data_IF_975562888988
#
_entry.id   IF_975562888988
#
_cell.length_a   1.000
_cell.length_b   1.000
_cell.length_c   1.000
_cell.angle_alpha   90.00
_cell.angle_beta   90.00
_cell.angle_gamma   90.00
#
_symmetry.space_group_name_H-M   'P 1'
#
loop_
_entity.id
_entity.type
_entity.pdbx_description
1 polymer ?
#
# COMPACT_ATOMS: atom_id res chain seq x y z
N UNK A 1 -0.81 22.79 1.63
CA UNK A 1 -0.58 22.67 0.58
C UNK A 1 0.63 23.90 -0.01
N UNK A 2 2.00 24.34 -0.07
CA UNK A 2 2.09 25.75 -0.45
C UNK A 2 2.78 26.38 -1.70
N UNK A 3 2.82 24.94 -2.99
CA UNK A 3 3.20 25.12 -3.77
C UNK A 3 2.27 24.59 -5.32
N UNK A 4 0.67 24.04 -5.06
CA UNK A 4 0.37 23.75 -5.64
C UNK A 4 -1.07 25.14 -6.19
N UNK A 5 -1.94 24.65 -7.32
CA UNK A 5 -2.44 25.67 -7.63
C UNK A 5 -3.58 25.01 -7.27
N UNK A 6 -5.04 25.55 -6.26
CA UNK A 6 -6.51 24.84 -6.43
C UNK A 6 -7.26 24.70 -7.24
N UNK A 7 -7.16 25.56 -8.34
CA UNK A 7 -8.06 25.13 -10.17
C UNK A 7 -7.29 23.84 -10.00
N UNK A 8 -6.25 23.61 -10.60
CA UNK A 8 -5.39 22.22 -11.04
C UNK A 8 -5.33 21.34 -10.31
N UNK A 9 -5.61 21.18 -9.12
CA UNK A 9 -5.38 20.28 -7.54
C UNK A 9 -6.57 19.02 -7.82
N UNK A 10 -6.43 17.94 -7.94
CA UNK A 10 -7.25 16.62 -7.60
C UNK A 10 -6.75 16.37 -6.47
N UNK A 11 -7.79 16.23 -4.70
CA UNK A 11 -7.50 15.25 -4.19
C UNK A 11 -8.45 14.00 -3.71
N UNK A 12 -7.35 12.83 -3.51
CA UNK A 12 -8.17 11.73 -3.59
C UNK A 12 -7.55 11.31 -1.98
N UNK A 13 -9.06 10.86 -1.31
CA UNK A 13 -9.44 10.87 0.31
C UNK A 13 -9.36 9.32 0.68
N UNK A 14 -8.10 8.42 0.98
CA UNK A 14 -8.74 7.54 0.71
C UNK A 14 -8.47 6.60 2.36
N UNK A 15 -9.68 6.46 2.85
CA UNK A 15 -10.03 5.72 3.90
C UNK A 15 -11.27 4.77 3.95
N UNK A 16 -10.84 3.90 4.03
CA UNK A 16 -12.09 2.49 4.20
C UNK A 16 -13.71 3.06 4.80
N UNK A 17 -13.42 3.65 5.80
CA UNK A 17 -14.28 4.12 7.21
C UNK A 17 -14.51 5.05 7.07
N UNK A 18 -13.51 6.28 6.45
CA UNK A 18 -13.90 7.80 6.48
C UNK A 18 -13.47 8.00 7.74
N UNK A 19 -13.31 7.29 8.25
CA UNK A 19 -12.94 8.05 9.86
C UNK A 19 -11.75 7.92 10.54
N UNK A 20 -10.60 7.60 9.55
CA UNK A 20 -9.58 7.11 9.95
C UNK A 20 -8.61 8.76 10.62
N UNK A 21 -8.11 9.66 11.73
CA UNK A 21 -8.49 10.28 12.63
C UNK A 21 -7.24 11.29 11.57
N UNK A 22 -5.81 10.60 11.56
CA UNK A 22 -4.95 11.33 10.49
C UNK A 22 -5.39 11.45 9.31
N UNK A 23 -6.28 10.84 8.35
CA UNK A 23 -6.58 10.95 6.99
C UNK A 23 -7.71 11.94 7.03
N UNK A 24 -8.55 12.06 7.70
CA UNK A 24 -9.88 13.32 8.18
C UNK A 24 -8.99 14.61 8.29
N UNK A 25 -8.51 14.24 8.84
CA UNK A 25 -7.83 15.66 9.94
C UNK A 25 -6.83 16.44 8.78
N UNK A 26 -6.42 15.66 7.58
CA UNK A 26 -5.53 16.53 6.60
C UNK A 26 -6.83 16.18 5.45
N UNK A 27 -7.73 15.59 5.23
CA UNK A 27 -8.65 15.75 4.16
C UNK A 27 -9.57 17.60 4.71
N UNK A 28 -9.96 17.79 5.66
CA UNK A 28 -10.40 18.49 6.01
C UNK A 28 -9.31 19.66 5.87
N UNK A 29 -7.96 19.95 6.37
CA UNK A 29 -6.89 20.67 5.76
C UNK A 29 -7.21 21.53 4.51
N UNK A 30 -6.97 20.23 3.67
CA UNK A 30 -6.90 20.55 2.06
C UNK A 30 -8.40 21.04 1.24
N UNK A 31 -9.90 20.62 2.02
CA UNK A 31 -10.97 21.38 1.53
C UNK A 31 -10.99 22.68 2.42
N UNK A 32 -10.33 23.20 3.34
CA UNK A 32 -10.37 24.51 4.24
C UNK A 32 -9.22 24.95 3.17
N UNK A 33 -8.03 24.52 2.84
CA UNK A 33 -7.31 25.40 1.72
C UNK A 33 -8.03 25.57 0.09
N UNK A 34 -8.51 24.84 -0.04
CA UNK A 34 -9.73 24.60 -1.33
C UNK A 34 -10.57 25.75 -1.53
N UNK A 35 -11.60 25.83 -0.39
CA UNK A 35 -12.41 26.81 0.08
C UNK A 35 -12.01 28.24 0.26
N UNK A 36 -10.77 28.61 0.74
CA UNK A 36 -10.33 29.45 0.66
C UNK A 36 -9.42 30.50 -0.38
N UNK A 37 -9.56 28.91 -1.48
CA UNK A 37 -9.60 29.90 -2.91
C UNK A 37 -10.28 30.04 -3.55
N UNK A 38 -11.52 29.17 -3.50
CA UNK A 38 -12.62 29.22 -4.25
C UNK A 38 -13.97 30.47 -3.67
N UNK A 39 -13.34 31.23 -3.05
CA UNK A 39 -14.46 31.72 -1.46
C UNK A 39 -15.38 31.16 -1.17
N UNK A 40 -14.98 30.01 -0.49
CA UNK A 40 -16.24 29.57 0.06
C UNK A 40 -17.36 28.31 -0.17
N UNK A 41 -17.00 28.90 -2.16
CA UNK A 41 -17.95 27.80 -2.79
C UNK A 41 -17.67 26.25 -2.46
N UNK A 42 -18.83 26.21 -1.63
CA UNK A 42 -18.62 24.31 -1.61
C UNK A 42 -18.86 23.04 -2.59
N UNK A 43 -19.32 24.01 -4.21
CA UNK A 43 -19.37 22.83 -4.95
C UNK A 43 -18.42 22.82 -5.80
N UNK A 44 -16.99 23.57 -5.32
CA UNK A 44 -15.49 23.05 -5.48
C UNK A 44 -15.30 21.81 -5.13
N UNK A 45 -15.80 20.91 -3.47
CA UNK A 45 -15.40 20.17 -3.23
C UNK A 45 -15.63 19.06 -4.03
N UNK A 46 -16.87 18.90 -4.57
CA UNK A 46 -17.72 17.89 -5.27
C UNK A 46 -16.71 17.39 -7.07
N UNK A 47 -15.72 18.80 -7.05
CA UNK A 47 -14.75 19.04 -8.53
C UNK A 47 -13.68 18.48 -8.36
N UNK A 48 -12.90 18.82 -7.01
CA UNK A 48 -11.60 18.59 -6.55
C UNK A 48 -11.62 17.39 -5.58
N UNK A 49 -12.42 16.71 -5.01
CA UNK A 49 -12.24 15.75 -4.11
C UNK A 49 -12.89 14.56 -4.84
N UNK A 50 -12.32 13.23 -4.53
CA UNK A 50 -13.05 12.08 -4.90
C UNK A 50 -12.75 11.14 -3.88
N UNK A 51 -13.12 9.93 -3.41
CA UNK A 51 -13.16 9.48 -2.51
C UNK A 51 -12.72 7.57 -2.44
N UNK A 52 -11.88 7.28 -2.03
CA UNK A 52 -11.58 5.65 -1.95
C UNK A 52 -12.29 5.15 -0.55
N UNK A 53 -13.34 4.56 -0.80
CA UNK A 53 -14.40 4.82 0.81
C UNK A 53 -15.73 3.77 0.31
N UNK A 54 -15.73 3.20 1.38
CA UNK A 54 -17.02 2.25 1.45
C UNK A 54 -18.19 3.00 2.75
N UNK A 55 -17.56 4.29 3.22
CA UNK A 55 -19.11 5.08 3.59
C UNK A 55 -19.52 6.53 2.78
N UNK A 56 -20.70 5.80 2.23
CA UNK A 56 -20.99 6.59 1.45
C UNK A 56 -21.94 8.20 2.23
N UNK A 57 -22.22 7.74 3.37
CA UNK A 57 -22.70 9.04 3.95
C UNK A 57 -21.78 9.77 4.48
N UNK A 58 -20.89 9.77 4.84
CA UNK A 58 -19.47 10.20 5.96
C UNK A 58 -18.70 10.98 4.82
N UNK A 59 -18.69 10.66 3.13
CA UNK A 59 -18.38 10.78 2.45
C UNK A 59 -19.36 11.99 1.30
N UNK A 60 -20.78 11.52 1.39
CA UNK A 60 -21.32 12.83 1.00
C UNK A 60 -21.27 14.04 2.33
N UNK A 61 -21.67 13.22 3.81
CA UNK A 61 -21.33 14.45 4.76
C UNK A 61 -20.33 15.77 4.53
N UNK A 62 -19.10 15.35 3.60
CA UNK A 62 -17.84 16.03 3.42
C UNK A 62 -17.89 16.90 2.36
N UNK A 63 -19.12 16.28 1.52
CA UNK A 63 -19.10 17.01 0.54
C UNK A 63 -18.98 16.87 -0.97
N UNK A 64 -18.64 15.59 -1.17
CA UNK A 64 -17.99 14.53 -2.46
C UNK A 64 -19.54 14.18 -3.00
N UNK A 65 -18.92 14.65 -4.34
CA UNK A 65 -20.22 13.47 -5.33
C UNK A 65 -20.09 12.10 -5.04
N UNK A 66 -20.93 11.15 -4.79
CA UNK A 66 -20.73 9.99 -3.93
C UNK A 66 -20.45 8.75 -5.60
N UNK A 67 -20.70 9.62 -6.44
CA UNK A 67 -20.63 9.10 -8.05
C UNK A 67 -18.96 9.14 -8.54
N UNK A 68 -18.23 9.94 -7.16
CA UNK A 68 -16.86 10.29 -7.14
C UNK A 68 -16.15 9.29 -5.75
N UNK A 69 -16.95 8.16 -5.61
CA UNK A 69 -16.44 7.46 -5.00
C UNK A 69 -16.46 5.81 -5.25
N UNK A 70 -14.99 5.12 -4.92
CA UNK A 70 -14.44 4.29 -5.46
C UNK A 70 -14.71 3.30 -4.37
N UNK A 71 -15.48 2.24 -4.73
CA UNK A 71 -15.47 1.24 -3.36
C UNK A 71 -14.70 0.39 -3.52
N UNK A 72 -14.22 -0.23 -2.47
CA UNK A 72 -13.12 -1.72 -2.37
C UNK A 72 -13.88 -2.51 -1.50
N UNK A 73 -13.30 -3.69 -0.71
CA UNK A 73 -14.24 -4.78 0.11
C UNK A 73 -13.30 -5.04 1.37
N UNK A 74 -14.13 -5.62 2.05
CA UNK A 74 -13.91 -5.79 3.58
C UNK A 74 -12.89 -7.71 3.18
N UNK A 75 -12.65 -7.94 2.33
CA UNK A 75 -11.69 -9.34 1.45
C UNK A 75 -10.19 -8.12 1.73
N UNK A 76 -10.20 -7.16 1.26
CA UNK A 76 -9.15 -6.55 1.03
C UNK A 76 -8.47 -5.65 1.96
N UNK A 77 -7.55 -6.28 2.37
CA UNK A 77 -6.72 -5.79 3.47
C UNK A 77 -5.74 -4.87 3.52
N UNK A 78 -5.84 -4.01 4.36
CA UNK A 78 -5.11 -2.75 4.03
C UNK A 78 -3.09 -2.75 3.00
N UNK A 79 -2.28 -3.49 3.11
CA UNK A 79 -1.40 -3.75 2.86
C UNK A 79 -1.35 -4.49 1.96
N UNK A 80 -2.99 -5.43 1.82
CA UNK A 80 -2.67 -5.84 0.15
C UNK A 80 -3.70 -5.11 -0.98
N UNK A 81 -3.80 -3.99 -0.72
CA UNK A 81 -4.82 -2.72 -1.43
C UNK A 81 -4.73 -2.35 -2.77
N UNK A 82 -4.02 -2.29 -2.90
CA UNK A 82 -2.47 -1.19 -4.31
C UNK A 82 -3.50 -1.54 -5.66
N UNK A 83 -3.88 -2.64 -5.80
CA UNK A 83 -4.76 -3.52 -6.89
C UNK A 83 -6.07 -3.48 -6.70
N UNK A 84 -6.20 -2.51 -5.47
CA UNK A 84 -7.79 -2.19 -5.60
C UNK A 84 -8.25 -0.64 -5.67
N UNK A 85 -9.18 -0.23 -6.13
CA UNK A 85 -9.83 1.39 -5.69
C UNK A 85 -8.70 1.88 -5.02
N UNK A 86 -7.64 1.94 -4.10
CA UNK A 86 -6.59 2.27 -3.08
C UNK A 86 -5.66 2.80 -4.58
N UNK A 87 -5.34 2.08 -5.69
CA UNK A 87 -4.26 2.26 -6.64
C UNK A 87 -4.67 3.28 -7.72
N UNK A 88 -6.03 3.84 -6.97
CA UNK A 88 -6.40 5.08 -8.16
C UNK A 88 -5.50 6.21 -8.84
N UNK A 89 -4.80 6.50 -7.57
CA UNK A 89 -3.90 7.63 -7.89
C UNK A 89 -2.63 7.60 -8.92
N UNK A 90 -2.08 6.28 -8.80
CA UNK A 90 -0.88 5.32 -9.76
C UNK A 90 -2.15 5.37 -11.17
N UNK A 91 -3.44 4.69 -11.38
CA UNK A 91 -3.68 4.65 -12.22
C UNK A 91 -3.63 6.18 -13.32
N UNK A 92 -3.86 7.37 -12.30
CA UNK A 92 -4.20 8.70 -13.25
C UNK A 92 -2.92 8.96 -13.52
N UNK A 93 -1.79 8.74 -12.73
CA UNK A 93 -0.52 9.24 -12.88
C UNK A 93 0.19 8.35 -14.45
N UNK A 94 -0.11 7.10 -14.66
CA UNK A 94 0.78 6.29 -15.36
C UNK A 94 -0.33 5.64 -16.54
N UNK A 95 -1.58 6.19 -16.36
CA UNK A 95 -3.08 5.60 -17.53
C UNK A 95 -3.68 4.64 -16.85
N UNK A 96 -4.74 4.92 -17.36
CA UNK A 96 -5.30 3.00 -17.59
C UNK A 96 -4.72 1.77 -17.82
N UNK A 97 -4.06 2.25 -19.00
CA UNK A 97 -3.76 0.72 -20.10
C UNK A 97 -2.37 0.37 -19.22
N UNK A 98 -2.01 1.31 -18.69
CA UNK A 98 -0.46 0.62 -18.06
C UNK A 98 -1.00 0.26 -16.54
N UNK A 99 -1.85 0.85 -16.02
CA UNK A 99 -2.55 0.15 -14.82
C UNK A 99 -2.82 -1.22 -14.66
N UNK A 100 -3.65 -1.35 -16.15
CA UNK A 100 -3.97 -2.84 -16.57
C UNK A 100 -3.08 -3.86 -16.87
N UNK A 101 -1.89 -3.71 -17.54
CA UNK A 101 -0.76 -3.81 -17.77
C UNK A 101 -0.14 -4.26 -16.48
N UNK A 102 -0.08 -3.51 -15.32
CA UNK A 102 0.62 -4.01 -14.15
C UNK A 102 -0.50 -5.11 -13.47
N UNK A 103 -1.81 -4.74 -13.71
CA UNK A 103 -2.76 -5.98 -12.84
C UNK A 103 -2.92 -7.11 -13.82
N UNK A 104 -2.73 -7.36 -14.85
CA UNK A 104 -2.14 -8.39 -15.64
C UNK A 104 -0.68 -9.36 -15.25
N UNK A 105 0.52 -8.45 -14.85
CA UNK A 105 1.18 -8.91 -13.78
C UNK A 105 1.14 -9.80 -12.69
N UNK A 106 -0.19 -9.20 -11.60
CA UNK A 106 -0.29 -9.79 -10.67
C UNK A 106 -0.65 -11.14 -11.36
N UNK A 107 -1.55 -10.90 -11.71
CA UNK A 107 -2.58 -12.12 -12.48
C UNK A 107 -1.32 -13.38 -12.69
N UNK A 108 -0.77 -12.70 -13.60
CA UNK A 108 0.54 -14.02 -14.19
C UNK A 108 1.09 -14.63 -12.77
N UNK A 109 1.55 -13.87 -12.11
CA UNK A 109 2.24 -14.46 -10.74
C UNK A 109 1.09 -15.08 -9.80
N UNK A 110 -0.24 -14.53 -9.29
CA UNK A 110 -0.80 -15.32 -9.06
C UNK A 110 -1.78 -16.90 -9.24
N UNK A 111 -1.44 -16.88 -10.94
CA UNK A 111 -2.37 -17.86 -11.62
C UNK A 111 -1.10 -18.78 -11.64
N UNK A 112 0.14 -18.72 -11.34
CA UNK A 112 1.50 -18.96 -11.29
C UNK A 112 1.75 -19.80 -9.87
N UNK A 113 1.61 -19.16 -8.91
CA UNK A 113 1.26 -19.19 -7.37
C UNK A 113 0.84 -20.84 -7.15
N UNK A 114 -0.62 -19.99 -7.79
CA UNK A 114 -1.87 -21.43 -7.69
C UNK A 114 -1.88 -22.70 -8.53
N UNK A 115 -0.96 -22.50 -9.61
CA UNK A 115 -0.90 -23.92 -10.49
C UNK A 115 0.31 -24.65 -10.64
N UNK A 116 1.32 -23.64 -10.13
CA UNK A 116 2.47 -24.75 -10.43
C UNK A 116 2.62 -25.79 -9.20
N UNK A 117 3.56 -26.87 -9.84
CA UNK A 117 4.10 -27.48 -8.82
C UNK A 117 5.17 -26.91 -7.97
N UNK A 118 5.21 -27.58 -6.81
CA UNK A 118 6.06 -27.06 -5.43
C UNK A 118 7.32 -26.69 -5.82
N UNK A 119 8.45 -27.76 -6.73
CA UNK A 119 9.74 -27.32 -7.11
C UNK A 119 9.96 -26.18 -7.93
N UNK A 120 8.67 -25.28 -8.27
CA UNK A 120 9.00 -24.70 -9.62
C UNK A 120 8.22 -23.61 -9.33
N UNK A 121 7.55 -23.39 -8.09
CA UNK A 121 6.61 -22.42 -7.46
C UNK A 121 7.29 -21.10 -6.61
N UNK A 122 7.66 -20.42 -7.67
CA UNK A 122 9.04 -19.39 -6.89
C UNK A 122 8.28 -18.19 -5.75
N UNK A 123 7.27 -18.29 -5.68
CA UNK A 123 6.86 -17.63 -4.23
C UNK A 123 6.67 -18.84 -3.15
N UNK A 124 6.30 -19.78 -3.40
CA UNK A 124 6.28 -21.12 -2.28
C UNK A 124 7.78 -21.28 -2.22
N UNK A 125 8.62 -21.44 -2.72
CA UNK A 125 10.57 -21.37 -2.83
C UNK A 125 10.77 -20.58 -1.62
N UNK A 126 10.54 -18.94 -2.08
CA UNK A 126 10.97 -17.93 -1.38
C UNK A 126 10.20 -17.71 -0.22
N UNK A 127 9.02 -18.29 0.53
CA UNK A 127 8.44 -18.51 1.51
C UNK A 127 9.39 -19.81 2.79
N UNK A 128 9.36 -20.96 1.70
CA UNK A 128 10.07 -21.72 2.44
C UNK A 128 11.72 -21.91 2.64
N UNK A 129 12.31 -20.47 2.08
CA UNK A 129 13.75 -19.72 1.74
C UNK A 129 13.33 -19.02 2.84
N UNK A 130 12.44 -18.40 3.58
CA UNK A 130 12.48 -17.75 4.95
C UNK A 130 11.99 -18.37 6.29
N UNK A 131 11.26 -19.78 5.91
CA UNK A 131 11.50 -20.37 6.91
C UNK A 131 12.77 -20.95 7.67
N UNK A 132 13.19 -21.45 6.29
CA UNK A 132 14.81 -22.27 6.57
C UNK A 132 15.75 -21.11 7.33
N UNK A 133 15.86 -19.76 6.67
CA UNK A 133 16.67 -19.05 7.10
C UNK A 133 16.58 -18.64 8.75
N UNK A 134 15.33 -18.92 9.29
CA UNK A 134 14.80 -17.99 10.12
C UNK A 134 14.90 -19.11 11.33
N UNK A 135 13.90 -20.54 11.25
CA UNK A 135 13.79 -21.24 12.21
C UNK A 135 14.64 -21.99 11.94
N UNK A 136 15.75 -22.19 11.23
CA UNK A 136 17.25 -23.13 11.28
C UNK A 136 18.56 -22.59 11.17
N UNK A 137 18.64 -21.13 10.88
CA UNK A 137 19.78 -20.49 11.09
C UNK A 137 19.78 -19.09 11.98
N UNK A 138 18.48 -19.19 12.52
CA UNK A 138 18.15 -17.95 13.79
C UNK A 138 18.51 -16.69 12.78
N UNK A 139 18.23 -16.31 11.76
CA UNK A 139 18.24 -15.20 10.93
C UNK A 139 16.89 -14.28 11.37
N UNK A 140 17.11 -13.17 11.90
CA UNK A 140 15.91 -12.55 12.38
C UNK A 140 15.50 -11.55 11.36
N UNK A 141 16.50 -10.66 10.29
CA UNK A 141 16.14 -10.29 9.62
C UNK A 141 16.23 -10.34 8.03
N UNK A 142 15.45 -9.65 7.35
CA UNK A 142 15.65 -9.73 5.91
C UNK A 142 16.01 -8.58 5.07
N UNK A 143 17.14 -8.41 4.08
CA UNK A 143 17.63 -7.58 3.60
C UNK A 143 17.01 -7.33 2.33
N UNK A 144 16.00 -6.46 1.85
CA UNK A 144 15.57 -6.34 0.15
C UNK A 144 16.48 -4.71 -0.19
N UNK A 145 17.31 -5.22 -1.47
CA UNK A 145 18.29 -4.38 -2.22
C UNK A 145 18.50 -4.24 -3.56
N UNK A 146 17.02 -3.61 -3.75
CA UNK A 146 17.02 -3.56 -5.28
C UNK A 146 17.89 -2.53 -5.95
N UNK A 147 18.35 -3.13 -7.66
CA UNK A 147 19.52 -2.11 -7.99
C UNK A 147 18.77 -0.94 -8.91
N UNK A 148 18.13 -0.43 -8.39
CA UNK A 148 16.92 0.20 -9.12
C UNK A 148 16.57 2.02 -7.98
N UNK A 149 16.96 2.56 -8.70
CA UNK A 149 16.54 4.05 -7.75
C UNK A 149 15.01 4.61 -7.82
N UNK A 150 14.44 3.51 -8.78
CA UNK A 150 12.87 3.61 -8.70
C UNK A 150 12.56 2.56 -7.69
N UNK A 151 12.96 2.03 -7.26
CA UNK A 151 12.36 0.83 -6.62
C UNK A 151 12.74 1.34 -4.50
N UNK A 152 13.00 2.82 -4.90
CA UNK A 152 13.61 3.32 -3.39
C UNK A 152 12.67 3.60 -2.12
N UNK A 153 11.31 2.93 -2.87
CA UNK A 153 10.22 2.81 -2.07
C UNK A 153 9.65 1.73 -1.50
N UNK A 154 10.43 0.41 -2.63
CA UNK A 154 9.64 -0.72 -2.54
C UNK A 154 10.06 -1.63 -1.20
N UNK A 155 10.55 -1.37 -0.49
CA UNK A 155 11.40 -2.12 0.76
C UNK A 155 10.23 -1.55 1.99
N UNK A 156 10.26 0.00 1.89
CA UNK A 156 9.07 0.45 3.00
C UNK A 156 8.16 -0.14 2.80
N UNK A 157 7.69 -0.25 1.37
CA UNK A 157 6.35 -0.89 0.96
C UNK A 157 6.04 -2.39 1.73
N UNK A 158 7.03 -2.95 1.47
CA UNK A 158 7.24 -4.83 2.19
C UNK A 158 7.45 -4.27 3.47
N UNK A 159 8.18 -3.80 4.20
CA UNK A 159 7.58 -3.61 5.79
C UNK A 159 6.58 -4.05 6.49
N UNK A 160 5.18 -3.02 5.53
CA UNK A 160 4.29 -3.42 6.09
C UNK A 160 3.19 -4.64 5.50
N UNK A 161 3.70 -4.71 4.43
CA UNK A 161 3.43 -6.18 3.60
C UNK A 161 3.41 -7.27 4.08
N UNK A 162 4.58 -7.58 5.40
CA UNK A 162 5.28 -8.98 5.40
C UNK A 162 5.74 -8.48 6.90
N UNK A 163 5.52 -7.71 7.54
CA UNK A 163 5.95 -7.40 9.42
C UNK A 163 4.37 -7.51 9.63
N UNK A 164 3.72 -6.51 9.31
CA UNK A 164 2.42 -6.35 9.88
C UNK A 164 1.06 -7.66 9.60
N UNK A 165 1.81 -8.43 8.45
CA UNK A 165 1.62 -9.90 7.96
C UNK A 165 1.54 -11.05 9.19
N UNK A 166 3.25 -11.09 9.44
CA UNK A 166 3.39 -12.24 10.03
C UNK A 166 4.56 -11.88 11.46
N UNK A 167 4.49 -11.24 11.49
CA UNK A 167 5.02 -10.31 12.62
C UNK A 167 4.37 -10.68 14.11
N UNK A 168 3.67 -11.74 14.65
CA UNK A 168 2.73 -12.29 15.04
C UNK A 168 3.13 -13.63 16.42
N UNK A 169 2.52 -13.21 17.63
CA UNK A 169 2.95 -14.57 18.49
C UNK A 169 1.76 -15.55 18.84
N UNK A 170 0.65 -15.80 18.45
CA UNK A 170 -0.37 -16.80 18.16
C UNK A 170 -0.71 -17.53 16.81
N UNK A 171 -0.83 -19.21 17.19
CA UNK A 171 -1.14 -19.64 16.23
C UNK A 171 -2.39 -19.52 15.05
N UNK A 172 -3.23 -20.27 14.83
CA UNK A 172 -4.15 -20.30 14.31
C UNK A 172 -5.58 -21.04 15.24
N UNK A 173 -4.90 -21.67 15.92
CA UNK A 173 -5.97 -22.49 17.24
C UNK A 173 -6.01 -21.71 18.35
N UNK A 174 -5.22 -20.45 18.47
CA UNK A 174 -5.05 -19.61 19.45
C UNK A 174 -4.13 -20.07 20.93
N UNK A 175 -2.85 -20.25 20.27
CA UNK A 175 -1.83 -21.07 20.96
C UNK A 175 -0.56 -20.27 21.20
N UNK A 176 0.01 -19.36 21.88
CA UNK A 176 1.55 -18.75 21.83
C UNK A 176 2.72 -20.19 21.34
N UNK A 177 3.11 -19.18 20.39
CA UNK A 177 4.28 -19.98 19.56
C UNK A 177 5.23 -19.93 19.78
N UNK A 178 6.28 -21.20 19.98
CA UNK A 178 7.25 -21.22 20.67
C UNK A 178 8.08 -21.06 19.16
N UNK A 179 8.60 -20.73 17.91
CA UNK A 179 9.42 -20.77 17.07
C UNK A 179 9.08 -19.06 16.59
N UNK A 180 9.86 -18.73 15.08
CA UNK A 180 10.38 -17.67 14.60
C UNK A 180 8.71 -17.26 13.68
N UNK A 181 8.86 -15.87 13.48
CA UNK A 181 7.45 -15.82 12.90
C UNK A 181 8.23 -14.48 11.92
N UNK A 182 7.50 -13.25 11.40
CA UNK A 182 7.61 -12.98 10.32
C UNK A 182 9.32 -11.62 10.82
N UNK A 183 10.07 -11.90 9.82
CA UNK A 183 11.44 -11.29 10.05
C UNK A 183 11.73 -9.86 10.10
N UNK A 184 12.27 -9.64 10.49
CA UNK A 184 12.73 -7.45 10.52
C UNK A 184 12.77 -7.46 8.64
N UNK A 185 12.10 -6.50 8.23
CA UNK A 185 12.52 -6.52 7.05
C UNK A 185 13.41 -4.96 6.44
N UNK A 186 14.21 -5.22 6.12
CA UNK A 186 15.26 -3.66 6.22
C UNK A 186 15.72 -3.40 4.62
N UNK A 187 16.10 -2.37 4.29
CA UNK A 187 17.30 -1.92 3.20
C UNK A 187 17.07 -1.05 2.04
N UNK A 188 18.30 -0.54 1.24
CA UNK A 188 17.67 0.82 0.71
C UNK A 188 18.32 0.06 -0.62
N UNK A 189 18.21 0.86 -1.91
CA UNK A 189 18.43 0.46 -3.22
C UNK A 189 19.70 0.53 -3.40
N UNK A 190 20.59 -0.95 -4.22
CA UNK A 190 21.99 0.11 -4.47
C UNK A 190 21.85 0.63 -5.34
N UNK A 191 23.32 1.69 -5.87
CA UNK A 191 24.43 0.93 -4.69
C UNK A 191 24.35 2.10 -3.67
N UNK A 192 23.36 2.80 -2.94
CA UNK A 192 23.53 3.44 -1.84
C UNK A 192 23.61 2.59 -0.51
N UNK A 193 23.38 1.44 -0.86
CA UNK A 193 23.37 0.45 0.53
C UNK A 193 24.76 -0.40 0.67
N UNK A 194 25.33 -0.45 -0.65
CA UNK A 194 26.76 -0.66 -0.28
C UNK A 194 27.90 -0.16 0.33
N UNK A 195 27.79 1.16 0.11
CA UNK A 195 28.29 2.61 0.88
C UNK A 195 28.05 2.73 2.03
N UNK A 196 26.76 2.11 2.63
CA UNK A 196 26.43 2.59 4.03
C UNK A 196 27.09 1.09 4.95
N UNK A 197 26.12 -0.35 4.59
CA UNK A 197 25.90 -0.84 5.19
C UNK A 197 26.20 -2.86 5.30
N UNK A 198 26.81 -2.85 3.98
CA UNK A 198 27.40 -4.12 3.09
C UNK A 198 29.13 -4.49 3.86
N UNK A 199 29.24 -3.93 4.86
CA UNK A 199 30.61 -3.63 5.64
C UNK A 199 30.14 -5.22 6.63
N UNK A 200 29.03 -4.79 7.50
CA UNK A 200 27.94 -5.58 7.96
C UNK A 200 27.87 -6.93 7.79
N UNK A 201 27.15 -7.14 6.45
CA UNK A 201 26.54 -8.04 5.55
C UNK A 201 27.90 -9.08 5.57
#
# INVERSE_FOLDING_TARGET
VRDLDPAETLFIVASKTFTTIETITNANSARSWLLDASDGDEKAVAKHFVALSTNAEKVAGFGIDTANMFEFWDWVGGRYSYDSAIGLSLMIAIGPDRFREMLDGFRIVDEHFRNAEAPANAPLLLGLLGIWYGDFLDAQSHAVLPYSHYLSKFTAYLQQLDMESNGKSVDREGREVEWQTGPVVWGTPGTNGQHAYYQLI
#
